data_IF_903710907081
#
_entry.id   IF_903710907081
#
_cell.length_a   1.000
_cell.length_b   1.000
_cell.length_c   1.000
_cell.angle_alpha   90.00
_cell.angle_beta   90.00
_cell.angle_gamma   90.00
#
_symmetry.space_group_name_H-M   'P 1'
#
loop_
_entity.id
_entity.type
_entity.pdbx_description
1 polymer ?
#
# COMPACT_ATOMS: atom_id res chain seq x y z
N UNK A 1 24.77 -22.12 -14.61
CA UNK A 1 24.37 -20.78 -13.90
C UNK A 1 23.23 -20.22 -14.08
N UNK A 2 21.85 -20.68 -13.70
CA UNK A 2 20.77 -19.94 -13.60
C UNK A 2 20.06 -19.73 -12.67
N UNK A 3 20.54 -20.39 -11.12
CA UNK A 3 19.98 -20.21 -10.00
C UNK A 3 20.31 -18.64 -9.32
N UNK A 4 21.81 -18.27 -10.11
CA UNK A 4 22.18 -17.45 -8.87
C UNK A 4 21.61 -15.59 -9.43
N UNK A 5 21.00 -16.10 -10.83
CA UNK A 5 19.78 -14.83 -11.77
C UNK A 5 19.14 -14.54 -10.81
N UNK A 6 18.49 -15.43 -10.98
CA UNK A 6 16.78 -15.66 -10.02
C UNK A 6 16.52 -15.52 -8.81
N UNK A 7 17.87 -15.60 -7.97
CA UNK A 7 17.99 -15.50 -6.47
C UNK A 7 18.49 -14.02 -6.51
N UNK A 8 19.44 -12.70 -7.46
CA UNK A 8 19.13 -11.84 -7.33
C UNK A 8 17.61 -11.25 -8.05
N UNK A 9 17.07 -11.74 -8.49
CA UNK A 9 15.94 -10.95 -9.19
C UNK A 9 15.34 -10.82 -8.40
N UNK A 10 14.85 -11.99 -7.54
CA UNK A 10 13.43 -12.00 -6.51
C UNK A 10 14.22 -11.01 -5.16
N UNK A 11 15.23 -10.80 -4.47
CA UNK A 11 16.24 -10.14 -3.79
C UNK A 11 15.58 -8.60 -4.34
N UNK A 12 16.51 -8.17 -5.54
CA UNK A 12 16.15 -6.50 -6.45
C UNK A 12 14.35 -6.61 -6.15
N UNK A 13 13.43 -7.42 -6.39
CA UNK A 13 12.01 -7.53 -6.98
C UNK A 13 11.59 -7.03 -5.34
N UNK A 14 11.55 -7.88 -4.35
CA UNK A 14 11.66 -7.87 -2.95
C UNK A 14 12.18 -6.32 -2.56
N UNK A 15 13.32 -6.12 -2.33
CA UNK A 15 13.84 -5.05 -1.91
C UNK A 15 13.52 -3.36 -2.54
N UNK A 16 12.57 -3.55 -3.98
CA UNK A 16 12.45 -2.26 -4.77
C UNK A 16 10.58 -2.48 -4.22
N UNK A 17 10.07 -3.63 -4.35
CA UNK A 17 8.71 -3.35 -3.65
C UNK A 17 8.65 -3.12 -2.11
N UNK A 18 9.29 -3.48 -1.60
CA UNK A 18 9.04 -3.18 -0.25
C UNK A 18 9.76 -1.76 0.08
N UNK A 19 10.45 -0.74 -1.07
CA UNK A 19 10.23 0.46 -1.09
C UNK A 19 9.92 1.86 -0.67
N UNK A 20 8.25 1.14 -0.89
CA UNK A 20 6.72 1.78 -0.61
C UNK A 20 7.08 2.06 0.69
N UNK A 21 6.91 1.45 1.88
CA UNK A 21 7.06 1.32 3.00
C UNK A 21 8.39 2.74 3.74
N UNK A 22 9.40 3.13 3.20
CA UNK A 22 9.99 4.16 3.09
C UNK A 22 9.54 5.30 2.51
N UNK A 23 8.70 5.25 1.64
CA UNK A 23 8.05 6.45 1.31
C UNK A 23 6.38 7.10 2.17
N UNK A 24 5.68 6.04 2.63
CA UNK A 24 4.95 6.08 3.27
C UNK A 24 5.49 5.99 5.33
N UNK A 25 6.78 5.87 5.40
CA UNK A 25 7.71 6.44 6.44
C UNK A 25 8.15 7.58 6.37
N UNK A 26 8.36 8.27 5.53
CA UNK A 26 8.43 9.19 5.20
C UNK A 26 7.48 10.60 5.32
N UNK A 27 6.43 10.21 4.96
CA UNK A 27 5.06 11.06 4.16
C UNK A 27 4.09 11.18 5.87
N UNK A 28 4.15 9.60 6.82
CA UNK A 28 3.47 9.72 7.97
C UNK A 28 5.01 10.17 9.11
N UNK A 29 6.02 10.21 9.05
CA UNK A 29 7.08 11.00 9.72
C UNK A 29 7.22 12.58 9.73
N UNK A 30 6.48 13.11 8.61
CA UNK A 30 6.13 14.81 8.28
C UNK A 30 5.08 15.08 9.61
N UNK A 31 3.30 14.43 9.38
CA UNK A 31 2.40 14.12 9.78
C UNK A 31 2.49 14.02 11.27
N UNK A 32 3.38 12.98 12.43
CA UNK A 32 3.38 12.56 13.28
C UNK A 32 3.85 13.74 14.41
N UNK A 33 3.26 13.56 15.72
CA UNK A 33 4.17 14.84 16.59
C UNK A 33 5.41 14.30 17.03
N UNK A 34 6.02 15.80 17.16
CA UNK A 34 6.91 16.30 17.16
C UNK A 34 7.42 15.69 18.97
N UNK A 35 8.52 14.86 19.08
CA UNK A 35 8.73 14.34 20.22
C UNK A 35 8.82 12.55 20.56
N UNK A 36 8.32 12.02 19.35
CA UNK A 36 7.78 10.46 19.40
C UNK A 36 9.39 9.85 19.13
N UNK A 37 10.05 9.33 19.52
CA UNK A 37 11.19 8.81 19.60
C UNK A 37 11.95 7.60 20.15
N UNK A 38 12.91 6.65 20.11
CA UNK A 38 13.39 5.39 20.55
C UNK A 38 12.52 4.17 20.33
N UNK A 39 12.15 3.31 20.79
CA UNK A 39 11.39 1.84 20.39
C UNK A 39 10.06 2.46 20.29
N UNK A 40 9.15 3.35 21.02
CA UNK A 40 8.03 3.54 20.58
C UNK A 40 8.08 3.60 18.80
N UNK A 41 8.60 5.04 17.90
CA UNK A 41 8.62 5.12 16.50
C UNK A 41 8.82 3.38 15.90
N UNK A 42 9.38 3.03 16.43
CA UNK A 42 10.24 1.94 16.24
C UNK A 42 8.89 0.93 15.52
N UNK A 43 8.04 0.33 16.80
CA UNK A 43 6.97 -0.16 16.82
C UNK A 43 5.77 0.33 16.47
N UNK A 44 5.68 1.55 16.29
CA UNK A 44 4.74 2.18 15.03
C UNK A 44 4.90 2.22 13.85
N UNK A 45 6.17 2.59 13.46
CA UNK A 45 6.46 2.10 12.31
C UNK A 45 6.54 0.69 11.72
N UNK A 46 6.64 -0.54 12.52
CA UNK A 46 6.32 -1.87 11.96
C UNK A 46 4.80 -1.83 12.09
N UNK A 47 4.13 -1.34 12.59
CA UNK A 47 2.54 -1.34 12.87
C UNK A 47 1.86 -0.52 11.47
N UNK A 48 2.75 0.09 10.52
CA UNK A 48 2.38 0.85 9.64
C UNK A 48 1.96 0.30 7.90
N UNK A 49 0.62 -0.07 7.83
CA UNK A 49 0.12 -1.27 6.82
C UNK A 49 -0.76 0.29 5.88
N UNK A 50 -1.04 -0.21 4.67
CA UNK A 50 -1.11 0.35 3.02
C UNK A 50 -2.63 1.01 3.68
N UNK A 51 -3.62 0.03 4.81
CA UNK A 51 -5.02 0.49 5.12
C UNK A 51 -4.35 1.47 6.49
N UNK A 52 -3.47 1.15 7.16
CA UNK A 52 -3.18 2.54 8.85
C UNK A 52 -2.64 3.37 7.74
N UNK A 53 -1.77 3.33 6.98
CA UNK A 53 -1.14 4.99 6.01
C UNK A 53 -2.18 5.70 5.43
N UNK A 54 -2.96 4.78 4.83
CA UNK A 54 -4.25 5.59 4.24
C UNK A 54 -5.31 6.22 5.05
N UNK A 55 -5.49 5.76 6.65
CA UNK A 55 -6.47 6.39 7.32
C UNK A 55 -5.53 7.61 8.02
N UNK A 56 -4.39 7.22 8.51
CA UNK A 56 -3.62 7.83 9.03
C UNK A 56 -3.42 9.32 8.33
N UNK A 57 -3.04 9.28 7.19
CA UNK A 57 -2.91 10.97 6.69
C UNK A 57 -4.24 11.51 6.35
N UNK A 58 -5.19 10.79 6.18
CA UNK A 58 -6.42 11.80 6.17
C UNK A 58 -6.68 12.45 7.43
N UNK A 59 -6.16 12.09 8.74
CA UNK A 59 -6.16 12.88 9.79
C UNK A 59 -5.74 14.44 9.64
N UNK A 60 -6.55 15.30 10.24
CA UNK A 60 -6.01 16.60 9.57
C UNK A 60 -5.20 16.97 10.75
N UNK A 61 -5.20 16.74 12.50
CA UNK A 61 -4.48 17.06 13.30
C UNK A 61 -3.00 16.09 13.23
N UNK A 62 -2.11 16.74 13.94
CA UNK A 62 -0.52 15.67 13.83
C UNK A 62 -1.28 14.34 14.83
N UNK A 63 -0.81 13.37 14.23
CA UNK A 63 -0.66 11.84 14.68
C UNK A 63 -0.23 12.08 15.95
N UNK A 64 -0.87 11.42 16.71
CA UNK A 64 -0.25 11.17 18.23
C UNK A 64 0.05 9.93 18.14
N UNK A 65 0.99 9.72 18.93
CA UNK A 65 1.09 7.98 20.07
C UNK A 65 0.22 7.35 19.99
N UNK A 66 -0.90 7.75 20.77
CA UNK A 66 -1.61 6.65 21.38
C UNK A 66 -2.81 6.42 19.85
N UNK A 67 -3.32 7.58 19.00
CA UNK A 67 -3.90 8.01 17.59
C UNK A 67 -3.18 6.14 17.59
N UNK A 68 -2.44 6.68 16.53
CA UNK A 68 -1.48 5.81 15.59
C UNK A 68 -1.73 3.80 16.19
N UNK A 69 -1.43 4.36 17.72
CA UNK A 69 -1.38 2.92 18.53
C UNK A 69 -2.70 2.19 18.11
N UNK A 70 -3.26 3.03 18.92
CA UNK A 70 -5.49 2.66 18.81
C UNK A 70 -5.79 2.28 16.65
N UNK A 71 -5.13 3.18 16.16
CA UNK A 71 -5.28 2.47 14.66
C UNK A 71 -4.72 1.49 14.06
N UNK A 72 -3.56 1.11 14.69
CA UNK A 72 -2.43 0.04 13.93
C UNK A 72 -3.79 -1.44 14.78
N UNK A 73 -4.05 -1.00 16.26
CA UNK A 73 -4.46 -2.07 17.46
C UNK A 73 -5.90 -2.70 16.50
N UNK A 74 -6.39 -1.42 16.15
CA UNK A 74 -7.64 -2.06 15.45
C UNK A 74 -7.83 -2.62 14.35
N UNK A 75 -6.20 -2.18 13.41
CA UNK A 75 -6.40 -2.55 11.99
C UNK A 75 -5.95 -4.59 12.20
N UNK A 76 -4.87 -4.58 13.30
CA UNK A 76 -4.25 -5.59 13.42
C UNK A 76 -5.56 -6.64 13.88
N UNK A 77 -6.90 -5.96 15.15
CA UNK A 77 -7.88 -6.66 15.54
C UNK A 77 -8.33 -7.24 14.75
N UNK A 78 -8.92 -6.07 13.47
CA UNK A 78 -9.63 -6.62 11.93
C UNK A 78 -9.15 -7.79 11.43
N UNK A 79 -7.45 -7.38 11.31
CA UNK A 79 -7.04 -8.99 10.03
C UNK A 79 -7.12 -10.41 10.94
N UNK A 80 -6.61 -10.17 12.31
CA UNK A 80 -7.02 -12.07 12.83
C UNK A 80 -8.18 -12.06 13.13
N UNK A 81 -9.24 -11.16 13.44
CA UNK A 81 -10.85 -11.19 13.75
C UNK A 81 -11.70 -12.32 12.42
N UNK A 82 -10.93 -11.05 11.11
CA UNK A 82 -11.48 -11.42 9.73
C UNK A 82 -10.90 -12.28 9.47
N UNK A 83 -9.73 -12.80 9.44
CA UNK A 83 -8.71 -14.41 8.91
C UNK A 83 -9.73 -15.33 10.32
N UNK A 84 -10.26 -15.61 11.29
CA UNK A 84 -10.44 -16.22 11.98
C UNK A 84 -11.57 -17.00 11.44
N UNK A 85 -12.71 -15.74 11.02
CA UNK A 85 -14.15 -15.82 10.55
C UNK A 85 -13.93 -16.38 9.38
N UNK A 86 -13.28 -15.80 8.32
CA UNK A 86 -12.93 -15.97 7.37
C UNK A 86 -12.05 -17.81 6.56
N UNK A 87 -11.83 -18.30 7.83
CA UNK A 87 -11.22 -19.82 7.93
C UNK A 87 -12.96 -20.40 8.22
N UNK A 88 -13.56 -20.04 10.07
CA UNK A 88 -14.68 -20.86 9.72
C UNK A 88 -15.77 -21.05 8.21
N UNK A 89 -15.82 -19.51 7.88
CA UNK A 89 -16.82 -19.23 6.65
C UNK A 89 -15.96 -20.66 5.48
N UNK A 90 -15.02 -20.30 5.19
CA UNK A 90 -14.03 -21.39 3.88
C UNK A 90 -14.74 -22.71 4.38
N UNK A 91 -14.26 -23.14 5.92
CA UNK A 91 -14.52 -24.35 5.87
C UNK A 91 -16.50 -24.91 6.09
N UNK A 92 -17.12 -24.07 5.34
CA UNK A 92 -19.41 -24.52 4.83
C UNK A 92 -19.17 -24.02 3.14
N UNK A 93 -18.02 -23.32 2.85
CA UNK A 93 -18.15 -22.57 1.66
C UNK A 93 -18.19 -24.22 0.35
N UNK A 94 -18.78 -24.60 -0.57
CA UNK A 94 -18.25 -24.97 -1.63
C UNK A 94 -16.71 -25.11 -2.41
N UNK A 95 -15.75 -25.91 -2.83
CA UNK A 95 -14.76 -26.01 -3.57
C UNK A 95 -14.78 -24.42 -4.78
N UNK A 96 -15.97 -24.45 -5.20
CA UNK A 96 -15.67 -23.32 -6.36
C UNK A 96 -16.04 -21.95 -5.74
N UNK A 97 -16.70 -21.89 -4.72
CA UNK A 97 -16.53 -20.85 -4.05
C UNK A 97 -14.95 -20.56 -3.31
N UNK A 98 -14.52 -21.25 -2.83
CA UNK A 98 -13.16 -21.41 -2.03
C UNK A 98 -12.23 -20.69 -3.16
N UNK A 99 -12.19 -21.43 -4.45
CA UNK A 99 -11.31 -20.82 -5.61
C UNK A 99 -11.26 -19.31 -5.95
N UNK A 100 -13.01 -18.99 -6.01
CA UNK A 100 -13.22 -17.70 -5.78
C UNK A 100 -12.88 -16.75 -4.99
N UNK A 101 -12.05 -16.91 -3.84
CA UNK A 101 -11.58 -16.03 -2.55
C UNK A 101 -10.75 -15.45 -3.00
N UNK A 102 -9.97 -15.81 -4.21
CA UNK A 102 -9.08 -14.53 -4.57
C UNK A 102 -9.08 -13.65 -5.16
N UNK A 103 -10.62 -13.29 -5.27
CA UNK A 103 -10.55 -11.96 -6.01
C UNK A 103 -10.56 -11.31 -5.12
N UNK A 104 -11.34 -11.22 -3.31
CA UNK A 104 -10.85 -10.73 -2.56
C UNK A 104 -9.89 -9.30 -2.14
N UNK A 105 -8.97 -10.02 -2.27
CA UNK A 105 -7.77 -9.09 -3.04
C UNK A 105 -7.95 -8.16 -3.88
N UNK A 106 -8.38 -8.08 -4.93
CA UNK A 106 -8.79 -7.32 -5.90
C UNK A 106 -9.56 -6.30 -5.34
N UNK A 107 -10.62 -6.94 -4.51
CA UNK A 107 -11.76 -5.85 -3.60
C UNK A 107 -10.94 -5.15 -2.68
N UNK A 108 -9.56 -5.98 -2.27
CA UNK A 108 -9.06 -4.54 -1.29
C UNK A 108 -8.40 -3.12 -1.85
N UNK A 109 -7.75 -3.73 -2.76
CA UNK A 109 -7.05 -3.11 -3.65
C UNK A 109 -7.80 -1.77 -4.69
N UNK A 110 -8.93 -2.06 -4.97
CA UNK A 110 -10.47 -0.81 -5.50
C UNK A 110 -10.60 -0.24 -4.27
N UNK A 111 -10.90 -0.82 -2.91
CA UNK A 111 -11.11 0.10 -1.94
C UNK A 111 -10.34 1.18 -2.07
N UNK A 112 -8.91 0.88 -1.36
CA UNK A 112 -7.82 1.62 -1.20
C UNK A 112 -7.61 2.73 -2.65
N UNK A 113 -7.40 2.10 -3.61
CA UNK A 113 -7.92 3.24 -4.71
C UNK A 113 -9.66 4.64 -4.51
N UNK A 114 -10.52 3.67 -4.18
CA UNK A 114 -11.62 4.46 -4.33
C UNK A 114 -11.64 5.84 -3.12
N UNK A 115 -10.52 5.20 -2.27
CA UNK A 115 -10.56 6.19 -1.35
C UNK A 115 -8.94 7.36 -1.68
N UNK A 116 -9.07 7.07 -1.97
CA UNK A 116 -7.58 8.05 -3.02
C UNK A 116 -7.87 8.88 -3.84
N UNK A 117 -9.01 8.25 -4.58
CA UNK A 117 -9.99 9.23 -5.62
C UNK A 117 -10.97 9.92 -5.05
N UNK A 118 -11.75 9.58 -3.49
CA UNK A 118 -12.25 10.11 -3.06
C UNK A 118 -11.54 11.64 -2.73
N UNK A 119 -10.20 11.88 -1.99
CA UNK A 119 -9.32 12.65 -1.61
C UNK A 119 -8.43 13.36 -2.73
N UNK A 120 -8.54 13.05 -4.12
CA UNK A 120 -7.48 13.40 -4.77
C UNK A 120 -7.86 13.89 -6.00
N UNK A 121 -8.92 13.69 -6.36
CA UNK A 121 -10.34 13.57 -7.23
C UNK A 121 -9.40 12.32 -8.66
N UNK A 122 -10.31 13.24 -9.94
CA UNK A 122 -9.75 12.59 -11.36
C UNK A 122 -8.11 12.14 -11.39
N UNK A 123 -7.54 13.48 -10.83
CA UNK A 123 -6.28 12.89 -11.30
C UNK A 123 -5.41 11.80 -10.56
N UNK A 124 -5.88 11.28 -9.35
CA UNK A 124 -5.63 9.61 -8.92
C UNK A 124 -5.20 8.71 -9.76
N UNK A 125 -6.74 8.71 -10.08
CA UNK A 125 -7.32 7.64 -11.65
C UNK A 125 -6.32 7.40 -13.04
N UNK A 126 -5.91 9.19 -13.34
CA UNK A 126 -4.95 9.16 -14.60
C UNK A 126 -3.92 8.20 -14.04
N UNK A 127 -3.34 8.69 -13.04
CA UNK A 127 -1.75 8.36 -12.60
C UNK A 127 -1.96 6.44 -12.49
N UNK A 128 -3.05 6.42 -11.68
CA UNK A 128 -3.40 4.70 -11.27
C UNK A 128 -3.26 4.16 -12.91
N UNK A 129 -4.07 4.80 -13.84
CA UNK A 129 -4.29 4.46 -15.31
C UNK A 129 -2.79 3.99 -16.08
N UNK A 130 -2.41 5.07 -16.08
CA UNK A 130 -0.85 5.50 -16.93
C UNK A 130 0.18 4.44 -16.23
N UNK A 131 -0.05 4.16 -14.76
CA UNK A 131 0.88 2.97 -14.01
C UNK A 131 0.34 1.71 -14.17
N UNK A 132 -0.68 1.67 -14.51
CA UNK A 132 -1.27 -0.05 -15.32
C UNK A 132 -1.15 -0.18 -16.14
N UNK A 133 -1.18 1.05 -17.06
CA UNK A 133 -0.66 0.91 -18.88
C UNK A 133 0.80 0.79 -18.95
N UNK A 134 1.57 1.43 -18.32
CA UNK A 134 2.88 0.69 -17.99
C UNK A 134 3.54 -0.61 -17.52
N UNK A 135 2.83 -0.90 -16.71
CA UNK A 135 3.34 -2.28 -16.13
C UNK A 135 2.61 -3.63 -17.05
N UNK A 136 1.81 -3.00 -17.45
CA UNK A 136 1.78 -4.01 -18.80
C UNK A 136 2.39 -4.39 -19.89
N UNK A 137 2.60 -2.73 -20.05
CA UNK A 137 3.33 -2.69 -21.80
C UNK A 137 4.71 -3.37 -21.12
N UNK A 138 5.45 -3.04 -20.15
CA UNK A 138 6.59 -3.95 -19.83
C UNK A 138 6.30 -5.44 -19.44
N UNK A 139 5.17 -6.10 -18.83
CA UNK A 139 5.09 -7.37 -19.00
C UNK A 139 5.21 -7.74 -20.03
N UNK A 140 3.59 -7.51 -20.39
CA UNK A 140 3.19 -8.23 -22.02
C UNK A 140 4.18 -8.20 -23.07
N UNK A 141 4.56 -6.34 -23.69
CA UNK A 141 5.50 -6.89 -25.11
C UNK A 141 7.12 -6.83 -24.39
N UNK A 142 7.32 -6.13 -23.69
CA UNK A 142 8.52 -6.17 -23.21
C UNK A 142 9.45 -7.74 -22.77
N UNK A 143 8.31 -8.26 -22.13
CA UNK A 143 8.24 -9.76 -21.19
C UNK A 143 9.93 -9.06 -20.17
N UNK A 144 9.52 -8.16 -19.25
CA UNK A 144 10.34 -8.11 -18.40
C UNK A 144 9.87 -8.81 -17.18
N UNK A 145 10.67 -9.29 -16.27
CA UNK A 145 10.29 -9.78 -14.94
C UNK A 145 9.34 -8.54 -14.25
N UNK A 146 8.19 -9.54 -13.29
CA UNK A 146 7.09 -8.81 -12.83
C UNK A 146 7.57 -7.49 -11.76
N UNK A 147 8.60 -8.01 -10.90
CA UNK A 147 9.02 -7.14 -9.77
C UNK A 147 9.53 -5.75 -10.33
N UNK A 148 10.44 -5.78 -11.51
CA UNK A 148 11.08 -4.40 -12.50
C UNK A 148 10.19 -3.84 -12.88
N UNK A 149 8.96 -4.55 -13.21
CA UNK A 149 7.85 -3.56 -14.21
C UNK A 149 7.08 -2.96 -13.14
N UNK A 150 6.43 -3.76 -12.11
CA UNK A 150 5.65 -3.25 -10.87
C UNK A 150 6.66 -2.14 -10.62
N UNK A 151 8.01 -1.93 -10.42
CA UNK A 151 8.59 -0.66 -9.26
C UNK A 151 8.62 0.21 -10.23
N UNK A 152 9.00 -0.29 -11.45
CA UNK A 152 9.40 1.26 -12.14
C UNK A 152 7.76 1.87 -12.92
N UNK A 153 6.47 1.13 -12.62
CA UNK A 153 5.29 1.85 -12.88
C UNK A 153 5.18 2.36 -11.66
N UNK A 154 5.52 1.82 -10.55
CA UNK A 154 5.41 2.59 -8.97
C UNK A 154 6.10 4.03 -8.79
N UNK A 155 7.17 4.16 -9.71
CA UNK A 155 8.18 4.66 -9.49
C UNK A 155 7.71 6.30 -10.25
N UNK A 156 6.89 5.41 -11.63
CA UNK A 156 6.68 6.83 -12.59
C UNK A 156 5.79 7.34 -11.61
N UNK A 157 4.42 6.16 -10.99
CA UNK A 157 2.94 6.73 -10.70
C UNK A 157 3.84 7.95 -9.61
N UNK A 158 4.78 7.55 -9.07
CA UNK A 158 4.78 8.73 -7.82
C UNK A 158 5.36 10.10 -7.81
N UNK A 159 6.40 10.10 -9.45
CA UNK A 159 6.76 11.31 -9.64
C UNK A 159 5.72 12.18 -10.30
N UNK A 160 4.84 11.18 -11.12
CA UNK A 160 3.26 12.12 -11.80
C UNK A 160 2.71 12.65 -10.78
N UNK A 161 2.65 11.80 -9.65
CA UNK A 161 2.02 12.38 -8.34
C UNK A 161 2.79 13.39 -7.95
N UNK A 162 3.93 13.50 -7.68
CA UNK A 162 4.51 14.59 -6.90
C UNK A 162 4.33 15.85 -7.88
N UNK A 163 4.18 15.92 -8.81
CA UNK A 163 4.06 16.80 -10.09
C UNK A 163 2.75 17.28 -10.55
N UNK A 164 1.44 16.45 -10.46
CA UNK A 164 0.64 16.73 -11.02
C UNK A 164 -0.65 17.03 -9.68
N UNK A 165 -0.24 16.50 -8.42
CA UNK A 165 -0.92 16.95 -7.14
C UNK A 165 0.21 17.73 -6.13
N UNK A 166 -0.16 19.34 -6.51
CA UNK A 166 0.07 19.87 -5.57
C UNK A 166 -0.24 19.88 -4.79
N UNK A 167 0.49 19.86 -2.94
CA UNK A 167 -0.16 19.57 -2.32
C UNK A 167 -1.07 21.58 -2.12
N UNK A 168 -2.83 21.13 -2.03
CA UNK A 168 -3.33 22.07 -1.71
C UNK A 168 -2.68 22.44 0.13
N UNK A 169 -2.52 23.51 -0.08
CA UNK A 169 -2.32 23.90 1.53
C UNK A 169 -3.55 23.88 1.74
N UNK A 170 -4.16 23.03 2.70
CA UNK A 170 -5.57 22.95 3.45
C UNK A 170 -5.67 24.25 4.44
N UNK A 171 -5.62 25.56 4.09
CA UNK A 171 -5.92 26.27 4.85
C UNK A 171 -7.24 26.67 4.61
N UNK A 172 -7.63 26.02 6.02
CA UNK A 172 -9.23 26.68 6.58
C UNK A 172 -8.82 26.01 8.10
#
# INVERSE_FOLDING_TARGET
MRSGSILLEIFISVLLVNLRYSFMGAELSRKLEKGIGGIARVLLAHGTTDEVFSVAVLHRLPITKPYLAGLELTAYLGWVSGTAVGFLVGMVLPSALQMAVGVTLYAMFSSLLAQEFRQKGLNVLIIALISACLNSFLILVLKWGVGYSFVLSMLTASFLGAWFITEEEHTA
#
